data_IF_776104953924
#
_entry.id   IF_776104953924
#
_cell.length_a   1.000
_cell.length_b   1.000
_cell.length_c   1.000
_cell.angle_alpha   90.00
_cell.angle_beta   90.00
_cell.angle_gamma   90.00
#
_symmetry.space_group_name_H-M   'P 1'
#
loop_
_entity.id
_entity.type
_entity.pdbx_description
1 polymer ?
#
# COMPACT_ATOMS: atom_id res chain seq x y z
N UNK A 1 2.56 3.39 -12.52
CA UNK A 1 1.55 3.53 -13.39
C UNK A 1 -0.08 3.75 -12.85
N UNK A 2 -0.79 5.00 -12.20
CA UNK A 2 -2.10 4.41 -11.30
C UNK A 2 -2.87 4.31 -12.61
N UNK A 3 -3.64 3.03 -11.98
CA UNK A 3 -4.69 3.23 -13.01
C UNK A 3 -6.17 3.53 -12.48
N UNK A 4 -6.55 4.08 -13.07
CA UNK A 4 -7.76 5.10 -12.97
C UNK A 4 -8.80 3.69 -13.33
N UNK A 5 -9.89 3.41 -12.52
CA UNK A 5 -10.66 2.40 -12.52
C UNK A 5 -11.58 3.56 -13.16
N UNK A 6 -11.81 3.64 -14.55
CA UNK A 6 -13.39 4.11 -14.85
C UNK A 6 -14.52 3.52 -14.23
N UNK A 7 -15.32 4.34 -12.93
CA UNK A 7 -16.53 4.26 -12.33
C UNK A 7 -17.74 5.04 -12.14
N UNK A 8 -18.62 4.82 -12.67
CA UNK A 8 -19.75 5.95 -12.66
C UNK A 8 -19.44 6.90 -11.21
N UNK A 9 -18.93 6.51 -10.61
CA UNK A 9 -18.23 7.35 -9.33
C UNK A 9 -17.06 8.21 -9.59
N UNK A 10 -16.06 7.64 -10.51
CA UNK A 10 -14.73 8.46 -11.29
C UNK A 10 -15.19 9.76 -12.14
N UNK A 11 -16.45 9.31 -12.62
CA UNK A 11 -16.72 9.85 -13.51
C UNK A 11 -17.75 11.54 -12.64
N UNK A 12 -18.44 11.06 -11.78
CA UNK A 12 -18.87 12.11 -10.78
C UNK A 12 -18.26 12.64 -10.27
N UNK A 13 -16.99 12.53 -9.61
CA UNK A 13 -15.70 13.48 -9.03
C UNK A 13 -15.41 14.14 -10.23
N UNK A 14 -15.00 13.64 -11.39
CA UNK A 14 -14.36 14.50 -12.69
C UNK A 14 -15.70 15.54 -13.08
N UNK A 15 -17.10 15.62 -13.22
CA UNK A 15 -17.30 16.30 -13.20
C UNK A 15 -18.09 17.42 -12.29
N UNK A 16 -17.72 16.77 -11.17
CA UNK A 16 -17.52 17.57 -10.24
C UNK A 16 -16.11 18.77 -9.71
N UNK A 17 -14.98 18.09 -10.25
CA UNK A 17 -13.90 19.08 -10.49
C UNK A 17 -14.27 20.19 -11.75
N UNK A 18 -14.70 19.62 -12.81
CA UNK A 18 -15.18 20.68 -14.00
C UNK A 18 -16.02 21.50 -13.58
N UNK A 19 -16.88 21.20 -12.70
CA UNK A 19 -17.76 22.42 -11.93
C UNK A 19 -17.09 23.28 -11.06
N UNK A 20 -16.71 22.86 -10.11
CA UNK A 20 -15.38 23.92 -9.34
C UNK A 20 -14.36 24.55 -10.18
N UNK A 21 -13.72 24.09 -11.52
CA UNK A 21 -13.37 24.60 -12.09
C UNK A 21 -13.62 25.89 -13.11
N UNK A 22 -15.54 25.71 -13.29
CA UNK A 22 -15.88 26.59 -13.83
C UNK A 22 -16.76 27.77 -12.56
N UNK A 23 -17.15 26.77 -11.80
CA UNK A 23 -17.65 28.25 -10.53
C UNK A 23 -16.48 29.14 -10.34
N UNK A 24 -15.09 28.83 -9.83
CA UNK A 24 -13.93 29.40 -9.13
C UNK A 24 -12.58 30.30 -10.24
N UNK A 25 -13.38 29.77 -11.66
CA UNK A 25 -12.45 30.42 -12.80
C UNK A 25 -11.04 30.17 -12.58
N UNK A 26 -10.51 28.98 -12.21
CA UNK A 26 -8.97 28.33 -11.83
C UNK A 26 -9.11 26.68 -11.89
N UNK A 27 -8.11 26.70 -12.73
CA UNK A 27 -7.55 25.07 -12.99
C UNK A 27 -7.55 24.51 -11.80
N UNK A 28 -7.78 23.15 -11.64
CA UNK A 28 -7.66 22.02 -10.77
C UNK A 28 -6.62 21.88 -10.40
N UNK A 29 -5.61 21.99 -11.09
CA UNK A 29 -3.92 22.06 -10.80
C UNK A 29 -2.94 22.95 -11.07
N UNK A 30 -2.65 23.56 -9.96
CA UNK A 30 -2.28 24.90 -9.48
C UNK A 30 -0.93 24.61 -9.77
N UNK A 31 -0.09 25.11 -11.46
CA UNK A 31 1.50 24.93 -11.37
C UNK A 31 1.96 25.80 -10.76
N UNK A 32 2.14 25.96 -9.39
CA UNK A 32 3.10 26.90 -9.02
C UNK A 32 4.33 26.26 -8.11
N UNK A 33 5.32 26.59 -8.50
CA UNK A 33 6.59 26.42 -7.96
C UNK A 33 7.26 26.44 -6.81
N UNK A 34 6.34 26.42 -5.73
CA UNK A 34 6.49 26.31 -4.42
C UNK A 34 5.62 26.25 -3.55
N UNK A 35 4.68 25.74 -3.74
CA UNK A 35 3.58 24.71 -3.08
C UNK A 35 3.32 23.70 -3.26
N UNK A 36 4.13 22.73 -3.71
CA UNK A 36 3.43 21.70 -4.21
C UNK A 36 2.38 20.27 -4.66
N UNK A 37 1.22 20.88 -3.43
CA UNK A 37 0.26 20.17 -2.95
C UNK A 37 -0.88 20.66 -2.96
N UNK A 38 -1.44 22.05 -2.93
CA UNK A 38 -2.49 23.18 -3.16
C UNK A 38 -3.51 23.00 -4.28
N UNK A 39 -4.43 21.59 -4.36
CA UNK A 39 -5.05 21.42 -5.55
C UNK A 39 -6.51 22.55 -5.21
N UNK A 40 -6.63 22.68 -6.36
CA UNK A 40 -8.40 23.75 -6.38
C UNK A 40 -9.40 22.38 -5.59
N UNK A 41 -9.32 21.44 -5.22
CA UNK A 41 -10.03 20.08 -4.57
C UNK A 41 -9.50 20.97 -3.30
N UNK A 42 -8.47 20.77 -2.60
CA UNK A 42 -7.63 21.37 -1.37
C UNK A 42 -8.56 22.42 -0.84
N UNK A 43 -8.46 23.20 -1.50
CA UNK A 43 -8.96 24.79 -1.57
C UNK A 43 -10.63 24.72 -1.21
N UNK A 44 -11.25 24.30 -2.12
CA UNK A 44 -12.53 24.12 -2.16
C UNK A 44 -12.66 23.65 -0.38
N UNK A 45 -12.01 22.48 -0.45
CA UNK A 45 -12.33 21.48 1.22
C UNK A 45 -11.78 22.56 2.27
N UNK A 46 -11.07 23.39 2.35
CA UNK A 46 -11.00 24.41 3.16
C UNK A 46 -11.88 25.58 3.50
N UNK A 47 -12.58 26.06 2.14
CA UNK A 47 -13.07 27.37 2.48
C UNK A 47 -14.78 26.35 2.59
N UNK A 48 -15.03 25.34 2.43
CA UNK A 48 -16.07 24.45 3.11
C UNK A 48 -16.30 24.49 4.60
N UNK A 49 -15.20 23.88 5.18
CA UNK A 49 -15.48 24.08 6.50
C UNK A 49 -15.32 25.36 7.81
N UNK A 50 -14.77 26.14 6.90
CA UNK A 50 -15.01 27.77 7.21
C UNK A 50 -16.54 28.24 6.96
N UNK A 51 -17.21 27.67 6.01
CA UNK A 51 -18.32 28.20 5.53
C UNK A 51 -18.45 29.61 4.99
N UNK A 52 -17.51 29.04 4.14
CA UNK A 52 -16.89 30.44 3.19
C UNK A 52 -16.94 29.97 1.86
N UNK A 53 -17.84 29.01 1.49
CA UNK A 53 -17.45 28.81 0.34
C UNK A 53 -17.72 29.83 -0.99
N UNK A 54 -18.68 30.85 -0.31
CA UNK A 54 -19.18 32.16 -0.95
C UNK A 54 -18.40 32.97 -1.96
N UNK A 55 -16.89 33.07 -1.06
CA UNK A 55 -15.98 33.74 -0.90
C UNK A 55 -15.26 33.45 -2.34
N UNK A 56 -15.19 31.97 -2.67
CA UNK A 56 -14.07 31.15 -4.00
C UNK A 56 -15.07 31.07 -5.00
N UNK A 57 -16.29 31.57 -5.06
CA UNK A 57 -16.98 31.78 -6.63
C UNK A 57 -16.00 33.17 -7.55
N UNK A 58 -16.07 32.95 -8.63
CA UNK A 58 -15.70 34.16 -9.52
C UNK A 58 -17.21 35.00 -9.67
N UNK A 59 -16.68 36.48 -9.73
CA UNK A 59 -17.70 37.28 -9.56
C UNK A 59 -18.57 37.29 -10.87
N UNK A 60 -17.78 37.39 -11.39
CA UNK A 60 -18.22 37.44 -13.46
C UNK A 60 -19.51 36.14 -13.18
N UNK A 61 -19.48 35.49 -12.26
CA UNK A 61 -21.16 34.24 -12.53
C UNK A 61 -21.49 34.50 -11.25
N UNK A 62 -21.48 35.34 -9.97
CA UNK A 62 -22.53 35.88 -8.64
C UNK A 62 -23.07 36.59 -9.71
N UNK A 63 -22.98 37.44 -10.47
CA UNK A 63 -24.46 38.44 -11.15
C UNK A 63 -25.49 37.39 -12.42
N UNK A 64 -25.36 36.17 -12.66
CA UNK A 64 -25.90 35.62 -13.70
C UNK A 64 -26.40 34.37 -13.78
N UNK A 65 -26.25 33.76 -12.25
CA UNK A 65 -26.81 32.63 -11.66
C UNK A 65 -27.55 32.98 -10.36
N UNK A 66 -29.17 32.39 -10.64
CA UNK A 66 -29.93 32.21 -9.29
C UNK A 66 -28.62 31.50 -8.27
N UNK A 67 -28.26 32.19 -7.09
CA UNK A 67 -27.28 31.58 -6.62
C UNK A 67 -28.22 30.66 -5.53
N UNK A 68 -29.04 30.28 -4.91
CA UNK A 68 -30.28 28.75 -4.71
C UNK A 68 -29.23 28.13 -5.62
N UNK A 69 -29.65 27.56 -6.91
CA UNK A 69 -28.97 26.45 -7.96
C UNK A 69 -27.70 26.63 -7.36
N UNK A 70 -27.30 27.40 -7.28
CA UNK A 70 -25.64 27.02 -7.13
C UNK A 70 -25.10 26.48 -5.89
N UNK A 71 -25.94 26.52 -4.87
CA UNK A 71 -25.89 26.63 -3.45
C UNK A 71 -26.00 24.72 -3.53
N UNK A 72 -27.40 24.02 -4.16
CA UNK A 72 -27.86 22.97 -4.35
C UNK A 72 -27.25 21.91 -4.95
N UNK A 73 -26.43 22.99 -6.09
CA UNK A 73 -25.21 22.31 -6.89
C UNK A 73 -23.77 21.69 -6.21
N UNK A 74 -23.38 22.61 -5.30
CA UNK A 74 -22.37 22.50 -4.15
C UNK A 74 -22.58 21.30 -3.29
N UNK A 75 -23.99 21.72 -2.75
CA UNK A 75 -25.01 20.64 -1.69
C UNK A 75 -24.36 19.23 -2.33
N UNK A 76 -24.64 19.07 -3.07
CA UNK A 76 -25.14 17.50 -4.29
C UNK A 76 -23.21 16.61 -4.23
N UNK A 77 -23.16 17.98 -4.81
CA UNK A 77 -21.45 17.49 -4.91
C UNK A 77 -20.67 17.60 -3.76
N UNK A 78 -21.32 18.20 -2.52
CA UNK A 78 -20.43 17.78 -1.26
C UNK A 78 -20.97 16.24 -0.54
N UNK A 79 -21.91 16.15 -0.85
CA UNK A 79 -22.63 14.85 -0.64
C UNK A 79 -22.58 13.86 -1.52
N UNK A 80 -22.01 13.79 -2.98
CA UNK A 80 -21.38 13.36 -3.61
C UNK A 80 -19.70 13.01 -3.39
N UNK A 81 -18.98 14.10 -2.81
CA UNK A 81 -17.78 14.10 -2.12
C UNK A 81 -17.22 13.04 -1.02
N UNK A 82 -18.50 13.83 0.31
CA UNK A 82 -18.17 13.04 1.80
C UNK A 82 -18.75 11.10 1.16
N UNK A 83 -19.40 10.60 0.20
CA UNK A 83 -19.83 9.22 -0.26
C UNK A 83 -18.88 8.76 -0.84
N UNK A 84 -17.25 9.76 -1.52
CA UNK A 84 -16.98 8.66 -2.55
C UNK A 84 -15.34 8.71 -1.62
N UNK A 85 -15.18 9.34 -0.45
CA UNK A 85 -14.02 8.73 0.42
C UNK A 85 -14.68 8.03 1.45
N UNK A 86 -15.84 7.58 1.65
CA UNK A 86 -16.16 6.08 1.87
C UNK A 86 -16.50 5.34 1.16
N UNK A 87 -17.10 4.90 0.00
CA UNK A 87 -17.34 3.71 -0.78
C UNK A 87 -15.99 3.09 -1.39
N UNK A 88 -15.26 4.59 -2.09
CA UNK A 88 -14.18 3.99 -2.73
C UNK A 88 -12.66 3.16 -1.82
N UNK A 89 -12.77 3.80 -0.83
CA UNK A 89 -11.87 3.43 -0.15
C UNK A 89 -12.21 1.92 1.07
N UNK A 90 -13.12 2.11 1.14
CA UNK A 90 -14.25 0.91 1.61
C UNK A 90 -14.02 -0.40 0.78
N UNK A 91 -14.31 0.06 -0.46
CA UNK A 91 -14.25 -0.79 -1.85
C UNK A 91 -12.61 -1.39 -2.00
N UNK A 92 -11.95 -0.63 -1.53
CA UNK A 92 -10.38 -0.73 -1.86
C UNK A 92 -9.58 -1.57 -0.51
N UNK A 93 -10.07 -1.17 0.95
CA UNK A 93 -9.92 -1.96 1.86
C UNK A 93 -10.57 -3.46 1.97
N UNK A 94 -9.87 -4.76 1.81
CA UNK A 94 -10.65 -6.43 1.85
C UNK A 94 -11.61 -5.89 2.86
N UNK A 95 -12.37 -7.07 2.98
CA UNK A 95 -13.43 -7.18 3.92
C UNK A 95 -13.02 -7.47 5.21
N UNK A 96 -11.77 -7.99 5.33
CA UNK A 96 -11.22 -8.75 6.57
C UNK A 96 -10.58 -7.50 7.26
N UNK A 97 -10.27 -6.15 6.64
CA UNK A 97 -9.37 -5.35 7.41
C UNK A 97 -10.00 -5.00 8.65
N UNK A 98 -11.26 -4.95 9.06
CA UNK A 98 -11.96 -4.84 10.44
C UNK A 98 -11.81 -5.94 11.03
N UNK A 99 -11.61 -6.80 10.85
CA UNK A 99 -10.85 -8.10 11.45
C UNK A 99 -9.58 -7.84 12.05
N UNK A 100 -9.09 -7.97 10.82
CA UNK A 100 -7.20 -7.35 11.08
C UNK A 100 -7.12 -5.98 12.01
N UNK A 101 -7.79 -5.44 12.06
CA UNK A 101 -7.84 -3.66 13.04
C UNK A 101 -8.37 -4.52 14.44
N UNK A 102 -9.28 -5.53 14.79
CA UNK A 102 -9.62 -5.88 15.79
C UNK A 102 -8.45 -6.72 16.26
N UNK A 103 -8.16 -7.53 15.34
CA UNK A 103 -6.83 -8.22 16.33
C UNK A 103 -5.40 -7.71 16.11
N UNK A 104 -5.33 -6.38 15.82
CA UNK A 104 -4.37 -5.23 16.22
C UNK A 104 -4.53 -4.53 18.15
N UNK A 105 -5.49 -4.67 18.17
CA UNK A 105 -6.22 -4.36 19.11
C UNK A 105 -6.03 -2.92 18.68
N UNK A 106 -6.29 -2.42 17.50
CA UNK A 106 -6.10 -0.27 17.33
C UNK A 106 -7.20 -0.25 17.44
N UNK A 107 -8.13 -0.28 17.93
CA UNK A 107 -9.72 -0.13 17.83
C UNK A 107 -10.11 1.09 19.31
N UNK A 108 -9.15 1.31 20.15
CA UNK A 108 -8.87 2.91 21.11
C UNK A 108 -7.96 3.57 19.90
N UNK A 109 -7.31 3.32 19.17
CA UNK A 109 -6.01 4.53 19.01
C UNK A 109 -6.67 5.07 17.18
N UNK A 110 -7.41 4.47 16.71
CA UNK A 110 -7.93 4.99 15.54
C UNK A 110 -9.21 4.88 15.00
N UNK A 111 -10.41 5.14 15.96
CA UNK A 111 -11.54 5.70 16.37
C UNK A 111 -11.79 6.39 15.13
N UNK A 112 -10.71 7.29 15.27
CA UNK A 112 -11.33 8.52 14.69
C UNK A 112 -10.71 8.96 13.59
N UNK A 113 -10.09 8.42 12.63
CA UNK A 113 -9.21 7.81 11.93
C UNK A 113 -9.61 7.67 10.41
N UNK A 114 -9.95 8.87 9.09
CA UNK A 114 -10.48 8.49 8.22
C UNK A 114 -10.13 7.31 7.36
N UNK A 115 -11.49 6.59 6.65
CA UNK A 115 -10.99 5.38 6.01
C UNK A 115 -9.95 5.48 5.10
N UNK A 116 -9.68 6.90 4.06
CA UNK A 116 -8.35 7.07 3.36
C UNK A 116 -7.31 7.36 4.07
N UNK A 117 -7.27 7.84 5.49
CA UNK A 117 -5.83 7.81 6.24
C UNK A 117 -5.45 6.18 6.57
N UNK A 118 -6.42 5.11 6.70
CA UNK A 118 -6.47 3.75 6.93
C UNK A 118 -5.87 2.91 5.81
N UNK A 119 -6.50 3.23 4.33
CA UNK A 119 -5.72 2.74 3.54
C UNK A 119 -4.28 3.40 3.17
N UNK A 120 -4.05 4.47 3.81
CA UNK A 120 -2.86 5.05 3.16
C UNK A 120 -1.96 4.30 4.16
N UNK A 121 -2.14 3.79 5.48
CA UNK A 121 -1.47 3.21 6.52
C UNK A 121 -0.71 1.78 5.94
N UNK A 122 -2.43 1.24 5.81
CA UNK A 122 -2.12 -0.21 5.11
C UNK A 122 -1.26 -0.38 3.74
N UNK A 123 -1.24 1.11 2.91
CA UNK A 123 -0.38 0.36 1.72
C UNK A 123 0.84 1.54 2.48
N UNK A 124 1.70 1.43 2.62
CA UNK A 124 2.76 2.02 3.63
C UNK A 124 3.44 1.21 4.15
N UNK A 125 1.94 0.31 5.03
CA UNK A 125 3.10 -1.12 5.76
C UNK A 125 2.22 -0.54 7.12
N UNK A 126 2.17 -1.49 8.12
CA UNK A 126 1.79 -1.29 9.53
C UNK A 126 2.69 -1.99 10.10
N UNK A 127 3.24 -2.17 11.00
CA UNK A 127 4.43 -2.32 11.95
C UNK A 127 3.61 -3.47 12.94
N UNK A 128 4.23 -4.56 13.22
CA UNK A 128 3.62 -5.93 14.14
C UNK A 128 4.80 -6.45 14.80
N UNK A 129 4.45 -7.31 15.92
CA UNK A 129 5.04 -7.99 16.57
C UNK A 129 6.59 -7.28 16.98
N UNK A 130 6.60 -6.34 17.43
CA UNK A 130 7.59 -5.25 17.92
C UNK A 130 9.03 -4.77 16.78
N UNK A 131 7.88 -4.40 15.95
CA UNK A 131 8.58 -4.27 14.10
C UNK A 131 9.05 -5.43 13.80
N UNK A 132 8.66 -6.51 13.67
CA UNK A 132 9.06 -7.66 13.14
C UNK A 132 8.30 -8.17 12.04
N UNK A 133 7.17 -7.86 11.79
CA UNK A 133 6.51 -8.15 11.08
C UNK A 133 5.49 -7.13 10.15
N UNK A 134 5.71 -6.98 8.81
CA UNK A 134 4.97 -5.56 8.23
C UNK A 134 3.87 -6.27 7.69
N UNK A 135 2.87 -5.58 7.78
CA UNK A 135 1.31 -5.68 7.11
C UNK A 135 1.25 -4.72 5.96
N UNK A 136 1.02 -5.09 5.10
CA UNK A 136 0.66 -3.94 3.22
C UNK A 136 -0.22 -4.47 2.62
N UNK A 137 -0.79 -3.37 2.35
CA UNK A 137 -1.86 -4.11 1.19
C UNK A 137 -1.47 -3.13 -0.17
N UNK A 138 -1.27 -4.20 -1.24
CA UNK A 138 -1.07 -3.51 -2.50
C UNK A 138 -2.20 -2.41 -3.63
N UNK A 139 -2.02 -2.24 -4.29
CA UNK A 139 -2.88 -1.30 -5.41
C UNK A 139 -4.12 -2.18 -5.75
N UNK A 140 -3.81 -3.29 -5.95
CA UNK A 140 -5.11 -4.66 -6.55
C UNK A 140 -5.25 -5.38 -5.44
N UNK A 141 -5.30 -4.84 -3.87
CA UNK A 141 -5.66 -5.32 -2.86
C UNK A 141 -5.22 -6.21 -2.73
N UNK A 142 -3.81 -7.04 -2.80
CA UNK A 142 -3.19 -7.91 -2.61
C UNK A 142 -2.44 -7.71 -0.71
N UNK A 143 -2.65 -8.83 0.04
CA UNK A 143 -2.32 -8.97 1.28
C UNK A 143 -1.41 -9.28 1.57
N UNK A 144 0.18 -8.09 1.42
CA UNK A 144 1.66 -8.97 1.47
C UNK A 144 1.86 -8.72 3.28
N UNK A 145 2.37 -10.17 4.00
CA UNK A 145 3.00 -10.37 5.08
C UNK A 145 4.28 -10.30 4.99
N UNK A 146 5.12 -9.14 5.13
CA UNK A 146 7.13 -9.27 5.16
C UNK A 146 7.19 -9.57 6.63
N UNK A 147 8.21 -10.27 6.94
CA UNK A 147 9.04 -10.39 7.97
C UNK A 147 10.21 -10.31 7.79
N UNK A 148 10.12 -9.49 8.72
CA UNK A 148 11.83 -8.79 9.12
C UNK A 148 12.78 -9.82 8.90
N UNK A 149 14.06 -9.33 7.97
CA UNK A 149 15.49 -10.45 8.54
C UNK A 149 15.52 -10.22 9.81
N UNK A 150 15.55 -9.66 10.73
CA UNK A 150 15.79 -9.81 12.26
C UNK A 150 14.89 -10.85 13.03
N UNK A 151 13.96 -11.32 12.49
CA UNK A 151 13.47 -12.37 12.95
C UNK A 151 14.51 -13.83 12.55
N UNK A 152 15.55 -14.00 11.95
CA UNK A 152 15.89 -15.02 11.77
C UNK A 152 17.49 -14.79 12.08
N UNK A 153 17.61 -15.27 12.93
CA UNK A 153 19.15 -16.02 13.12
C UNK A 153 20.05 -16.23 12.43
N UNK A 154 21.09 -14.87 11.92
CA UNK A 154 22.51 -15.26 11.18
C UNK A 154 23.03 -14.36 12.10
N UNK A 155 24.27 -14.95 12.70
CA UNK A 155 25.11 -14.41 13.36
C UNK A 155 25.09 -13.63 14.67
N UNK A 156 25.69 -12.73 15.58
CA UNK A 156 25.14 -12.45 16.90
C UNK A 156 25.04 -10.97 16.49
N UNK A 157 24.11 -10.75 15.33
CA UNK A 157 23.50 -9.49 15.03
C UNK A 157 22.29 -9.17 15.28
N UNK A 158 21.47 -8.46 15.85
CA UNK A 158 20.37 -8.25 16.01
C UNK A 158 20.20 -7.02 15.13
N UNK A 159 19.53 -6.44 14.56
CA UNK A 159 18.92 -5.97 13.75
C UNK A 159 17.29 -5.08 14.01
N UNK A 160 17.28 -3.62 14.27
CA UNK A 160 16.21 -3.26 14.33
C UNK A 160 15.57 -2.21 12.90
N UNK A 161 14.70 -2.36 12.68
CA UNK A 161 13.59 -1.53 11.48
C UNK A 161 14.03 -2.02 10.58
N UNK A 162 13.03 -2.33 9.13
CA UNK A 162 12.84 -3.07 7.88
C UNK A 162 13.54 -1.93 7.07
N UNK A 163 13.73 -0.93 7.75
CA UNK A 163 15.13 -0.16 6.08
C UNK A 163 16.64 -0.42 6.34
N UNK A 164 16.95 -1.24 7.43
CA UNK A 164 18.08 -2.09 7.71
C UNK A 164 18.06 -3.36 6.77
N UNK A 165 18.30 -3.81 6.09
CA UNK A 165 18.79 -5.17 5.22
C UNK A 165 19.99 -5.65 6.12
N UNK A 166 19.99 -7.23 6.36
CA UNK A 166 21.34 -7.83 6.98
C UNK A 166 21.85 -8.10 5.33
N UNK A 167 23.38 -7.67 5.72
CA UNK A 167 23.96 -8.07 4.42
C UNK A 167 24.92 -9.06 5.32
N UNK A 168 24.76 -10.01 4.04
CA UNK A 168 25.90 -11.46 4.02
C UNK A 168 26.54 -11.66 3.00
N UNK A 169 27.62 -12.12 3.74
CA UNK A 169 29.20 -12.48 3.09
C UNK A 169 29.72 -13.65 2.86
N UNK A 170 29.18 -14.58 3.02
CA UNK A 170 28.93 -16.05 3.10
C UNK A 170 27.97 -16.75 2.36
N UNK A 171 27.88 -16.02 0.94
CA UNK A 171 26.41 -16.67 0.29
C UNK A 171 26.54 -18.51 0.24
N UNK A 172 27.65 -18.52 -0.27
CA UNK A 172 27.90 -20.63 -0.14
C UNK A 172 27.60 -21.50 1.24
N UNK A 173 27.53 -20.28 1.80
CA UNK A 173 26.94 -21.31 2.87
C UNK A 173 26.17 -20.58 4.62
N UNK A 174 25.29 -19.89 3.46
CA UNK A 174 23.70 -19.45 4.12
C UNK A 174 23.50 -20.18 6.11
N UNK A 175 23.12 -21.39 5.58
CA UNK A 175 22.40 -22.07 7.29
C UNK A 175 21.12 -21.17 7.43
N UNK A 176 20.65 -20.52 6.85
CA UNK A 176 19.66 -19.69 7.54
C UNK A 176 18.07 -20.42 7.82
N UNK A 177 17.73 -20.54 8.71
CA UNK A 177 16.14 -21.29 8.77
C UNK A 177 15.73 -20.41 9.21
N UNK A 178 14.51 -20.45 8.40
CA UNK A 178 13.15 -18.90 7.89
C UNK A 178 11.96 -19.97 8.60
N UNK A 179 11.37 -19.56 9.70
CA UNK A 179 9.66 -20.11 10.20
C UNK A 179 9.06 -19.01 10.07
N UNK A 180 8.43 -19.47 8.93
CA UNK A 180 6.83 -18.65 8.49
C UNK A 180 5.78 -18.73 9.27
N UNK A 181 5.37 -17.95 9.82
CA UNK A 181 4.06 -18.23 10.72
C UNK A 181 3.23 -16.95 10.30
N UNK A 182 1.95 -17.02 9.91
CA UNK A 182 1.12 -15.95 9.84
C UNK A 182 0.02 -16.30 10.47
N UNK A 183 -0.60 -15.26 10.87
CA UNK A 183 -1.68 -15.58 11.67
C UNK A 183 -2.70 -14.64 10.81
N UNK A 184 -2.53 -13.40 9.73
CA UNK A 184 -2.83 -12.55 9.11
C UNK A 184 -3.60 -12.95 7.76
N UNK A 185 -3.32 -13.82 7.13
CA UNK A 185 -3.55 -14.59 5.63
C UNK A 185 -4.92 -14.79 6.21
N UNK A 186 -5.73 -14.42 4.67
CA UNK A 186 -7.14 -14.78 4.26
C UNK A 186 -6.96 -16.10 4.18
N UNK A 187 -8.03 -17.06 4.83
CA UNK A 187 -8.61 -18.19 4.47
C UNK A 187 -8.68 -18.90 3.33
N UNK A 188 -8.14 -19.71 2.54
CA UNK A 188 -8.56 -20.19 0.97
C UNK A 188 -7.61 -19.54 -0.61
N UNK A 189 -6.84 -18.71 0.20
CA UNK A 189 -6.44 -17.73 -1.11
C UNK A 189 -4.72 -18.47 -1.45
N UNK A 190 -4.71 -18.26 -2.52
CA UNK A 190 -3.09 -19.24 -2.89
C UNK A 190 -2.13 -17.81 -2.63
N UNK A 191 -1.11 -18.10 -1.60
CA UNK A 191 -0.33 -17.12 -1.37
C UNK A 191 0.90 -17.80 -2.09
N UNK A 192 2.25 -16.62 -2.63
CA UNK A 192 3.04 -17.26 -2.53
C UNK A 192 4.39 -16.91 -1.86
N UNK A 193 4.87 -17.73 -1.18
CA UNK A 193 6.53 -17.40 -0.49
C UNK A 193 7.85 -16.42 -0.92
N UNK A 194 8.07 -15.45 -0.73
CA UNK A 194 9.20 -15.18 -1.50
C UNK A 194 9.82 -14.90 -0.84
N UNK A 195 11.54 -14.92 -1.25
CA UNK A 195 12.76 -14.46 -0.65
C UNK A 195 12.99 -12.95 -1.14
N UNK A 196 13.41 -12.02 -0.71
CA UNK A 196 13.55 -10.67 -1.29
C UNK A 196 14.67 -10.55 -1.31
N UNK A 197 15.79 -10.14 -1.71
CA UNK A 197 16.92 -9.74 -1.22
C UNK A 197 18.48 -8.39 -2.10
N UNK A 198 18.79 -7.92 -2.14
CA UNK A 198 19.66 -7.51 -2.96
C UNK A 198 21.31 -7.70 -3.22
N UNK A 199 21.59 -7.54 -3.96
CA UNK A 199 23.65 -7.68 -4.16
C UNK A 199 23.80 -6.23 -3.42
N UNK A 200 25.27 -6.45 -3.11
CA UNK A 200 25.93 -5.20 -2.48
C UNK A 200 26.59 -4.29 -3.70
N UNK A 201 27.13 -5.18 -4.40
CA UNK A 201 27.97 -4.42 -5.79
C UNK A 201 26.07 -4.35 -6.86
N UNK A 202 26.70 -3.25 -7.07
CA UNK A 202 25.68 -2.93 -8.60
C UNK A 202 26.19 -3.88 -9.58
N UNK A 203 25.05 -4.79 -10.36
CA UNK A 203 25.15 -5.61 -11.15
C UNK A 203 24.05 -4.76 -12.03
N UNK A 204 24.81 -5.19 -13.74
CA UNK A 204 23.67 -4.44 -14.67
C UNK A 204 22.94 -5.35 -15.07
N UNK A 205 21.50 -4.74 -14.37
CA UNK A 205 20.15 -5.14 -14.23
C UNK A 205 19.40 -4.80 -16.20
N UNK A 206 20.50 -5.70 -16.97
CA UNK A 206 19.95 -5.68 -18.26
C UNK A 206 18.80 -6.71 -18.63
N UNK A 207 17.97 -7.40 -17.90
CA UNK A 207 16.63 -8.29 -18.11
C UNK A 207 16.09 -7.89 -16.36
N UNK A 208 15.01 -8.44 -16.54
CA UNK A 208 13.68 -8.84 -16.06
C UNK A 208 13.87 -10.25 -15.18
N UNK A 209 14.88 -11.17 -15.63
CA UNK A 209 14.83 -12.05 -14.63
C UNK A 209 16.60 -12.01 -14.65
N UNK A 210 16.69 -12.33 -13.13
CA UNK A 210 18.62 -12.26 -12.71
C UNK A 210 18.93 -13.64 -12.71
N UNK A 211 20.22 -14.81 -13.30
CA UNK A 211 20.09 -15.94 -13.11
C UNK A 211 20.63 -15.89 -11.38
N UNK A 212 20.47 -16.88 -10.90
CA UNK A 212 20.97 -16.89 -9.31
C UNK A 212 20.84 -18.96 -9.23
N UNK A 213 21.78 -19.33 -8.19
CA UNK A 213 21.39 -20.49 -8.07
C UNK A 213 21.05 -20.47 -6.33
N UNK A 214 20.00 -20.40 -5.89
CA UNK A 214 19.60 -20.57 -4.60
C UNK A 214 19.41 -22.19 -4.14
N UNK A 215 20.13 -22.60 -3.13
CA UNK A 215 19.70 -24.08 -2.71
C UNK A 215 18.93 -23.79 -1.76
N UNK A 216 17.88 -24.19 -1.20
CA UNK A 216 16.78 -24.39 0.18
C UNK A 216 16.60 -25.69 0.21
N UNK A 217 16.27 -26.08 1.63
CA UNK A 217 15.55 -27.49 1.98
C UNK A 217 13.88 -26.91 2.59
N UNK A 218 13.19 -27.76 2.33
CA UNK A 218 11.76 -27.82 2.86
C UNK A 218 11.35 -29.35 2.96
N UNK A 219 11.04 -29.47 4.80
CA UNK A 219 10.73 -30.83 5.43
C UNK A 219 11.93 -31.22 4.90
N UNK A 220 11.96 -32.49 4.31
CA UNK A 220 13.20 -33.36 3.55
C UNK A 220 13.34 -32.97 2.31
N UNK A 221 13.20 -32.26 1.31
CA UNK A 221 13.36 -32.37 0.33
C UNK A 221 14.34 -30.95 0.07
N UNK A 222 15.08 -30.67 -0.76
CA UNK A 222 16.38 -30.17 -1.16
C UNK A 222 15.86 -29.72 -2.60
N UNK A 223 15.91 -28.07 -3.00
CA UNK A 223 15.42 -27.62 -4.02
C UNK A 223 16.26 -26.49 -3.92
N UNK A 224 15.92 -26.29 -5.84
CA UNK A 224 16.89 -24.98 -6.17
C UNK A 224 15.83 -24.05 -7.10
N UNK A 225 16.25 -22.95 -6.70
CA UNK A 225 16.01 -21.57 -7.74
C UNK A 225 16.83 -20.97 -8.42
N UNK A 226 16.62 -21.21 -9.66
CA UNK A 226 17.88 -20.73 -10.71
C UNK A 226 17.28 -19.08 -10.97
N UNK A 227 16.17 -18.84 -10.91
CA UNK A 227 15.75 -17.48 -11.43
C UNK A 227 15.43 -16.51 -9.80
N UNK A 228 15.38 -15.25 -10.35
CA UNK A 228 14.86 -14.11 -9.62
C UNK A 228 14.22 -13.17 -10.11
N UNK A 229 13.48 -12.53 -10.43
CA UNK A 229 12.49 -11.35 -10.40
C UNK A 229 13.30 -9.86 -10.16
N UNK A 230 13.72 -9.53 -10.86
CA UNK A 230 14.49 -8.05 -10.96
C UNK A 230 12.96 -7.25 -10.54
N UNK A 231 12.95 -6.04 -9.40
CA UNK A 231 12.61 -5.36 -9.56
C UNK A 231 13.01 -3.91 -8.97
N UNK A 232 12.88 -2.69 -9.75
CA UNK A 232 13.74 -1.80 -9.09
C UNK A 232 15.63 -2.29 -8.78
N UNK A 233 15.48 -2.37 -7.91
CA UNK A 233 17.02 -2.36 -7.05
C UNK A 233 16.90 -3.87 -6.38
N UNK A 234 15.88 -4.29 -6.26
CA UNK A 234 15.43 -5.52 -5.33
C UNK A 234 15.27 -7.11 -6.48
N UNK A 235 15.73 -8.15 -5.75
CA UNK A 235 15.37 -9.59 -6.23
C UNK A 235 14.34 -10.10 -5.69
N UNK A 236 13.82 -11.18 -6.56
CA UNK A 236 12.66 -12.10 -5.43
C UNK A 236 12.96 -13.41 -6.53
N UNK A 237 12.77 -14.45 -5.17
CA UNK A 237 12.64 -15.89 -5.68
C UNK A 237 11.39 -16.37 -4.73
N UNK A 238 10.11 -16.96 -5.63
CA UNK A 238 9.42 -17.71 -5.23
C UNK A 238 9.94 -18.97 -4.50
N UNK A 239 10.14 -18.97 -3.08
CA UNK A 239 9.92 -20.25 -2.71
C UNK A 239 8.85 -21.22 -2.44
N UNK A 240 7.46 -20.88 -2.06
CA UNK A 240 6.64 -21.85 -2.48
C UNK A 240 5.51 -20.75 -2.35
N UNK A 241 4.54 -21.93 -3.05
CA UNK A 241 2.61 -21.56 -3.22
C UNK A 241 2.09 -22.56 -2.23
N UNK A 242 0.90 -21.58 -1.18
CA UNK A 242 0.69 -22.56 -0.31
C UNK A 242 -0.73 -21.89 -0.08
N UNK A 243 -1.85 -23.14 0.44
CA UNK A 243 -3.29 -22.43 0.74
C UNK A 243 -3.73 -22.54 2.73
N UNK A 244 -3.50 -21.92 3.16
CA UNK A 244 -4.06 -21.79 4.53
C UNK A 244 -5.05 -21.79 4.51
N UNK A 245 -5.51 -22.95 5.18
CA UNK A 245 -7.14 -23.73 5.61
C UNK A 245 -7.36 -22.99 6.85
N UNK A 246 -6.65 -22.74 7.49
CA UNK A 246 -6.79 -21.46 8.78
C UNK A 246 -6.43 -20.28 8.62
N UNK A 247 -6.33 -19.65 9.40
CA UNK A 247 -5.16 -18.50 10.09
C UNK A 247 -3.75 -18.59 10.36
N UNK A 248 -3.69 -19.47 10.75
CA UNK A 248 -2.49 -20.09 11.07
C UNK A 248 -1.80 -21.12 10.04
N UNK A 249 -0.48 -20.61 9.21
CA UNK A 249 0.28 -21.47 8.38
C UNK A 249 1.18 -21.14 9.44
N UNK A 250 1.85 -22.49 9.51
CA UNK A 250 3.33 -22.71 10.02
C UNK A 250 4.03 -23.78 8.56
N UNK A 251 5.46 -23.58 8.03
CA UNK A 251 6.27 -24.01 7.93
C UNK A 251 7.42 -23.16 7.97
N UNK A 252 8.91 -24.52 7.49
CA UNK A 252 9.96 -23.72 7.82
C UNK A 252 10.64 -24.28 6.44
N UNK A 253 12.15 -22.98 5.93
CA UNK A 253 12.70 -23.41 5.16
C UNK A 253 14.31 -23.07 5.32
N UNK A 254 14.72 -23.99 5.75
CA UNK A 254 16.40 -23.54 5.56
C UNK A 254 16.87 -23.27 4.29
N UNK A 255 17.67 -21.69 4.09
CA UNK A 255 18.71 -21.56 2.88
C UNK A 255 19.95 -21.84 2.95
N UNK A 256 20.35 -22.63 2.14
CA UNK A 256 21.55 -23.49 2.72
C UNK A 256 22.81 -22.65 1.76
N UNK A 257 22.84 -22.14 0.32
CA UNK A 257 23.58 -21.30 -0.24
C UNK A 257 23.01 -20.48 -1.48
N UNK A 258 23.79 -19.26 -2.16
CA UNK A 258 22.96 -18.72 -2.92
C UNK A 258 24.51 -18.11 -3.34
N UNK A 259 24.07 -18.40 -5.18
CA UNK A 259 25.64 -18.17 -6.19
C UNK A 259 24.67 -17.13 -7.17
#
# INVERSE_FOLDING_TARGET
>A
MERCFLTKESDIYSLGVVLFEMMCGRLAILKDHKDEHRTLVSLVKQFYKEGKLDELVFEGIKDKVEWPTAREVVLQLKKALEFQDFEIWEAKLQSDYKEIMRMLKLTDVYSNTSQKDLYHMFSKGILLQDEKVCLSQGSNGEINETVSATKFSYGNHSCHKFQRVVKMMDTPNLKIQIKIKSQFLTPNVIYGAHLVFKFCEPRKLSSQLMYVNLKYQMGRETLHAYFATCGDEWMMIELRRFIPHKKDVDFEVLLESLS
#
